data_IF_196839729782
#
_entry.id   IF_196839729782
#
_cell.length_a   1.000
_cell.length_b   1.000
_cell.length_c   1.000
_cell.angle_alpha   90.00
_cell.angle_beta   90.00
_cell.angle_gamma   90.00
#
_symmetry.space_group_name_H-M   'P 1'
#
loop_
_entity.id
_entity.type
_entity.pdbx_description
1 polymer ?
#
# COMPACT_ATOMS: atom_id res chain seq x y z
N UNK A 1 12.49 60.77 -17.88
CA UNK A 1 11.84 60.45 -19.12
C UNK A 1 10.06 60.17 -18.59
N UNK A 2 9.48 60.15 -18.63
CA UNK A 2 7.83 59.72 -18.07
C UNK A 2 7.25 58.66 -18.48
N UNK A 3 6.81 57.69 -17.31
CA UNK A 3 6.12 56.41 -17.92
C UNK A 3 5.15 56.60 -17.48
N UNK A 4 4.15 56.08 -18.19
CA UNK A 4 2.40 56.66 -18.15
C UNK A 4 2.01 55.23 -17.53
N UNK A 5 1.03 55.69 -16.56
CA UNK A 5 -0.10 54.37 -16.42
C UNK A 5 -1.48 54.72 -16.84
N UNK A 6 -1.29 53.09 -17.16
CA UNK A 6 -2.90 53.21 -17.92
C UNK A 6 -3.74 52.43 -16.98
N UNK A 7 -4.65 52.72 -16.51
CA UNK A 7 -6.34 52.15 -15.75
C UNK A 7 -7.03 51.80 -16.89
N UNK A 8 -7.48 50.33 -16.27
CA UNK A 8 -8.63 49.86 -16.84
C UNK A 8 -9.50 49.48 -16.21
N UNK A 9 -10.95 49.88 -16.41
CA UNK A 9 -11.78 49.37 -15.29
C UNK A 9 -12.68 48.81 -15.75
N UNK A 10 -13.60 47.94 -14.23
CA UNK A 10 -14.09 47.12 -14.25
C UNK A 10 -15.46 47.67 -15.13
N UNK A 11 -16.40 46.10 -15.71
CA UNK A 11 -17.71 46.39 -16.28
C UNK A 11 -18.23 45.17 -15.47
N UNK A 12 -19.12 45.35 -14.21
CA UNK A 12 -20.59 44.73 -13.77
C UNK A 12 -21.39 44.36 -14.72
N UNK A 13 -22.13 43.33 -14.87
CA UNK A 13 -22.95 42.54 -15.90
C UNK A 13 -24.06 42.03 -14.75
N UNK A 14 -25.03 43.12 -14.17
CA UNK A 14 -26.29 42.25 -13.75
C UNK A 14 -27.10 41.99 -14.64
N UNK A 15 -27.72 40.81 -14.70
CA UNK A 15 -28.68 40.49 -15.17
C UNK A 15 -29.88 39.54 -14.32
N UNK A 16 -31.16 40.44 -14.43
CA UNK A 16 -32.44 40.27 -13.54
C UNK A 16 -33.36 39.01 -14.41
N UNK A 17 -33.73 37.77 -13.85
CA UNK A 17 -34.32 36.81 -14.14
C UNK A 17 -35.74 37.36 -13.69
N UNK A 18 -36.68 37.70 -14.31
CA UNK A 18 -38.09 37.46 -14.15
C UNK A 18 -39.19 36.19 -14.03
N UNK A 19 -39.63 36.09 -13.10
CA UNK A 19 -40.28 35.13 -12.48
C UNK A 19 -41.56 34.83 -14.08
N UNK A 20 -42.07 33.53 -14.71
CA UNK A 20 -43.00 33.30 -15.05
C UNK A 20 -44.18 31.89 -14.17
N UNK A 21 -44.75 32.32 -13.33
CA UNK A 21 -45.95 31.35 -12.77
C UNK A 21 -46.38 30.85 -14.04
N UNK A 22 -46.40 29.43 -14.10
CA UNK A 22 -48.00 28.49 -15.06
C UNK A 22 -48.79 27.76 -13.90
N UNK A 23 -49.59 27.56 -13.53
CA UNK A 23 -50.47 26.89 -13.12
C UNK A 23 -51.09 25.59 -14.31
N UNK A 24 -50.67 24.53 -13.86
CA UNK A 24 -51.70 23.25 -14.32
C UNK A 24 -51.78 22.18 -13.42
N UNK A 25 -53.08 21.97 -12.98
CA UNK A 25 -53.38 20.82 -12.34
C UNK A 25 -53.63 19.49 -13.59
N UNK A 26 -52.95 18.45 -13.36
CA UNK A 26 -53.56 17.12 -12.87
C UNK A 26 -53.11 16.01 -13.08
N UNK A 27 -53.42 15.21 -12.37
CA UNK A 27 -53.27 13.75 -11.68
C UNK A 27 -51.98 12.67 -11.73
N UNK A 28 -52.05 12.61 -10.81
CA UNK A 28 -51.35 11.40 -9.61
C UNK A 28 -51.21 9.73 -10.66
N UNK A 29 -49.96 9.70 -10.48
CA UNK A 29 -49.04 8.38 -10.49
C UNK A 29 -48.18 8.21 -9.41
N UNK A 30 -48.38 7.83 -8.10
CA UNK A 30 -47.67 7.31 -7.06
C UNK A 30 -46.47 6.31 -7.18
N UNK A 31 -45.29 6.45 -8.26
CA UNK A 31 -43.91 5.48 -8.78
C UNK A 31 -43.00 6.31 -7.56
N UNK A 32 -43.31 5.36 -6.58
CA UNK A 32 -41.88 5.13 -5.44
C UNK A 32 -40.61 4.96 -6.16
N UNK A 33 -40.16 5.61 -6.87
CA UNK A 33 -38.65 4.93 -7.16
C UNK A 33 -37.51 5.04 -5.64
N UNK A 34 -37.21 3.87 -5.31
CA UNK A 34 -36.58 3.15 -4.05
C UNK A 34 -35.21 3.71 -4.74
N UNK A 35 -34.63 5.00 -4.10
CA UNK A 35 -33.62 4.98 -4.51
C UNK A 35 -32.32 3.56 -3.56
N UNK A 36 -32.27 2.88 -4.64
CA UNK A 36 -31.39 2.21 -4.09
C UNK A 36 -30.11 2.44 -3.47
N UNK A 37 -29.65 2.79 -2.45
CA UNK A 37 -28.28 3.45 -1.93
C UNK A 37 -27.62 2.44 -2.01
N UNK A 38 -27.00 2.24 -2.92
CA UNK A 38 -25.84 1.39 -3.13
C UNK A 38 -24.80 1.47 -2.11
N UNK A 39 -25.08 0.90 -0.85
CA UNK A 39 -24.05 0.73 -0.10
C UNK A 39 -23.08 -0.05 -0.47
N UNK A 40 -21.58 0.45 -1.18
CA UNK A 40 -20.89 -0.53 -1.16
C UNK A 40 -20.07 -1.43 0.06
N UNK A 41 -20.38 -1.82 -0.13
CA UNK A 41 -20.17 -3.70 0.99
C UNK A 41 -18.49 -3.88 0.76
N UNK A 42 -17.86 -2.63 1.52
CA UNK A 42 -16.29 -2.88 1.65
C UNK A 42 -16.34 -4.14 2.73
N UNK A 43 -17.17 -4.77 3.10
CA UNK A 43 -16.91 -6.23 4.02
C UNK A 43 -17.01 -7.75 3.63
N UNK A 44 -17.21 -7.17 1.87
CA UNK A 44 -17.27 -8.99 0.97
C UNK A 44 -16.11 -9.37 0.28
N UNK A 45 -15.22 -8.34 0.02
CA UNK A 45 -14.08 -8.65 -0.39
C UNK A 45 -13.65 -9.87 0.16
N UNK A 46 -13.18 -11.11 -0.59
CA UNK A 46 -13.09 -12.59 0.16
C UNK A 46 -11.41 -12.52 0.95
N UNK A 47 -11.18 -12.50 2.33
CA UNK A 47 -9.66 -13.04 2.69
C UNK A 47 -9.28 -13.98 1.58
N UNK A 48 -8.08 -13.95 0.84
CA UNK A 48 -7.48 -14.56 0.21
C UNK A 48 -6.26 -15.56 1.24
N UNK A 49 -5.93 -16.47 0.55
CA UNK A 49 -5.07 -17.40 1.56
C UNK A 49 -5.76 -18.68 2.21
N UNK A 50 -4.71 -19.19 2.52
CA UNK A 50 -4.38 -20.51 3.03
C UNK A 50 -4.02 -20.27 4.35
N UNK A 51 -4.21 -21.09 5.45
CA UNK A 51 -4.06 -21.22 6.52
C UNK A 51 -2.34 -22.00 6.77
N UNK A 52 -1.12 -21.38 7.29
CA UNK A 52 0.40 -21.73 7.53
C UNK A 52 0.47 -21.91 8.76
N UNK A 53 1.99 -22.75 9.48
CA UNK A 53 2.11 -22.85 10.88
C UNK A 53 3.85 -22.47 10.17
N UNK A 54 4.53 -21.34 10.62
CA UNK A 54 5.44 -21.30 10.17
C UNK A 54 6.32 -20.01 11.25
N UNK A 55 7.36 -20.43 11.62
CA UNK A 55 8.42 -19.49 12.72
C UNK A 55 9.32 -19.00 11.93
N UNK A 56 9.27 -17.64 11.97
CA UNK A 56 10.65 -17.05 11.64
C UNK A 56 11.05 -16.25 12.20
N UNK A 57 12.17 -15.89 12.88
CA UNK A 57 12.84 -15.10 13.92
C UNK A 57 11.62 -14.73 15.02
N UNK A 58 11.06 -15.63 15.28
CA UNK A 58 10.21 -15.43 16.56
C UNK A 58 8.73 -14.78 16.02
N UNK A 59 8.42 -14.88 14.82
CA UNK A 59 7.51 -14.16 14.35
C UNK A 59 6.68 -15.63 13.57
N UNK A 60 5.08 -15.82 14.06
CA UNK A 60 4.46 -16.72 13.51
C UNK A 60 3.64 -16.47 12.89
N UNK A 61 4.35 -16.75 11.90
CA UNK A 61 3.40 -16.66 10.33
C UNK A 61 2.22 -18.30 10.24
N UNK A 62 0.72 -16.87 9.96
CA UNK A 62 -0.42 -17.98 10.00
C UNK A 62 -1.09 -18.22 8.67
N UNK A 63 -0.86 -17.59 7.74
CA UNK A 63 -1.56 -16.91 6.41
C UNK A 63 -0.58 -17.15 5.04
N UNK A 64 -1.04 -18.11 4.38
CA UNK A 64 0.24 -18.10 2.89
C UNK A 64 -1.18 -17.42 2.07
N UNK A 65 -0.50 -16.54 1.46
CA UNK A 65 -1.04 -16.10 -0.08
C UNK A 65 -0.15 -16.44 -0.81
N UNK A 66 -0.89 -16.94 -1.83
CA UNK A 66 -0.31 -17.45 -3.40
C UNK A 66 1.20 -18.73 -3.09
N UNK A 67 0.36 -19.42 -2.29
CA UNK A 67 1.62 -20.56 -1.59
C UNK A 67 2.91 -19.71 -1.43
N UNK A 68 2.80 -18.85 -0.57
CA UNK A 68 4.33 -18.50 0.09
C UNK A 68 4.80 -19.26 0.93
N UNK A 69 4.06 -19.57 1.88
CA UNK A 69 4.52 -21.23 2.63
C UNK A 69 5.68 -21.59 2.07
N UNK A 70 5.39 -22.52 0.73
CA UNK A 70 6.40 -22.90 0.05
C UNK A 70 7.34 -22.25 -0.53
N UNK A 71 7.43 -20.63 -0.76
CA UNK A 71 8.36 -20.01 -1.24
C UNK A 71 8.86 -19.23 -0.73
N UNK A 72 9.04 -18.97 0.62
CA UNK A 72 10.13 -18.53 2.18
C UNK A 72 10.50 -19.75 2.53
N UNK A 73 11.58 -19.69 2.68
CA UNK A 73 12.33 -20.27 3.97
C UNK A 73 13.13 -19.41 4.11
N UNK A 74 14.12 -19.74 5.58
CA UNK A 74 14.66 -19.27 6.91
C UNK A 74 15.69 -20.18 7.06
N UNK A 75 16.92 -19.74 6.70
CA UNK A 75 18.40 -20.04 7.44
C UNK A 75 18.08 -20.73 9.26
N UNK A 76 19.45 -21.48 9.30
CA UNK A 76 19.72 -21.27 11.07
C UNK A 76 19.62 -19.76 11.51
N UNK A 77 20.20 -18.88 10.82
CA UNK A 77 20.56 -17.22 11.62
C UNK A 77 18.71 -16.13 11.08
N UNK A 78 18.09 -16.78 10.95
CA UNK A 78 16.72 -16.21 10.51
C UNK A 78 16.80 -15.47 9.66
N UNK A 79 17.93 -15.86 8.48
CA UNK A 79 17.90 -14.89 7.23
C UNK A 79 16.43 -15.79 6.04
N UNK A 80 15.86 -14.99 5.63
CA UNK A 80 14.49 -15.35 4.73
C UNK A 80 15.29 -15.11 3.20
N UNK A 81 15.18 -16.40 2.55
CA UNK A 81 15.06 -16.65 0.89
C UNK A 81 13.50 -16.49 0.45
N UNK A 82 12.93 -15.22 -0.09
CA UNK A 82 11.56 -15.52 -0.64
C UNK A 82 11.54 -15.73 -2.02
N UNK A 83 11.37 -15.88 -2.94
CA UNK A 83 10.80 -16.63 -4.46
C UNK A 83 9.77 -16.15 -4.77
N UNK A 84 10.26 -14.96 -6.16
CA UNK A 84 8.42 -14.89 -6.88
C UNK A 84 8.79 -15.62 -7.93
N UNK A 85 7.88 -16.31 -8.94
CA UNK A 85 7.95 -16.86 -10.37
C UNK A 85 7.47 -16.00 -11.35
N UNK A 86 7.44 -15.78 -12.16
CA UNK A 86 6.86 -15.17 -13.16
C UNK A 86 6.02 -14.30 -13.19
N UNK A 87 5.33 -12.95 -13.58
CA UNK A 87 4.10 -12.23 -13.59
C UNK A 87 3.46 -12.33 -12.58
N UNK A 88 4.22 -12.37 -11.09
CA UNK A 88 3.55 -11.97 -9.80
C UNK A 88 3.53 -10.82 -9.46
N UNK A 89 2.32 -10.29 -9.19
CA UNK A 89 2.36 -8.71 -8.68
C UNK A 89 0.99 -8.95 -8.10
N UNK A 90 1.03 -7.71 -7.38
CA UNK A 90 -0.34 -7.08 -6.10
C UNK A 90 -0.71 -5.41 -6.56
N UNK A 91 -1.49 -4.99 -7.50
CA UNK A 91 -1.55 -3.90 -7.96
C UNK A 91 -2.98 -4.10 -8.90
N UNK A 92 -3.81 -2.55 -8.54
CA UNK A 92 -5.12 -2.26 -9.29
C UNK A 92 -4.86 -0.94 -9.72
N UNK A 93 -4.94 -0.74 -10.75
CA UNK A 93 -4.77 0.45 -11.63
C UNK A 93 -5.69 1.24 -11.26
N UNK A 94 -5.40 2.62 -11.24
CA UNK A 94 -6.19 3.47 -11.02
C UNK A 94 -8.03 3.77 -12.08
N UNK A 95 -7.48 3.38 -13.02
CA UNK A 95 -7.99 3.08 -13.90
C UNK A 95 -9.20 1.46 -14.07
N UNK A 96 -8.82 0.87 -13.24
CA UNK A 96 -9.59 -0.77 -13.21
C UNK A 96 -9.19 -1.24 -14.35
N UNK A 97 -8.27 -1.13 -15.43
CA UNK A 97 -8.27 -1.50 -16.30
C UNK A 97 -7.25 -3.13 -16.08
N UNK A 98 -6.34 -2.62 -15.20
CA UNK A 98 -5.32 -3.65 -14.78
C UNK A 98 -5.43 -4.42 -13.55
N UNK A 99 -5.81 -5.51 -13.13
CA UNK A 99 -5.54 -6.35 -11.38
C UNK A 99 -4.96 -7.22 -11.59
N UNK A 100 -3.81 -7.24 -10.39
CA UNK A 100 -3.23 -8.27 -9.85
C UNK A 100 -3.42 -8.57 -8.90
N UNK A 101 -3.43 -9.72 -8.68
CA UNK A 101 -3.29 -10.39 -6.86
C UNK A 101 -2.54 -11.84 -7.10
N UNK A 102 -1.35 -11.49 -7.57
CA UNK A 102 -0.66 -13.38 -8.13
C UNK A 102 0.43 -13.49 -7.01
N UNK A 103 1.13 -11.86 -6.60
CA UNK A 103 2.07 -12.10 -5.79
C UNK A 103 1.94 -12.92 -4.67
N UNK A 104 3.32 -13.74 -4.01
CA UNK A 104 3.10 -14.75 -3.07
C UNK A 104 3.53 -13.75 -1.99
N UNK A 105 2.64 -13.95 -0.55
CA UNK A 105 2.52 -13.05 0.45
C UNK A 105 2.63 -13.80 1.38
N UNK A 106 3.71 -14.16 2.31
CA UNK A 106 3.25 -14.87 4.33
C UNK A 106 3.48 -13.63 5.18
N UNK A 107 2.20 -13.43 5.87
CA UNK A 107 1.28 -13.26 6.88
C UNK A 107 1.43 -13.50 8.24
N UNK A 108 1.90 -13.31 9.03
CA UNK A 108 0.95 -13.19 10.47
C UNK A 108 0.21 -12.04 10.88
N UNK A 109 -0.94 -12.89 12.09
CA UNK A 109 -2.09 -12.43 12.42
C UNK A 109 -1.70 -11.62 13.74
N UNK A 110 -2.54 -9.86 13.47
CA UNK A 110 -1.82 -9.00 14.66
C UNK A 110 -3.56 -8.19 15.08
N UNK A 111 -3.29 -8.25 16.51
CA UNK A 111 -4.72 -7.10 17.03
C UNK A 111 -4.30 -5.85 16.77
N UNK A 112 -5.06 -4.83 15.80
CA UNK A 112 -4.65 -3.81 15.12
C UNK A 112 -5.19 -3.03 16.31
N UNK A 113 -5.91 -3.18 17.15
CA UNK A 113 -6.53 -2.42 18.69
C UNK A 113 -5.29 -1.90 19.22
N UNK A 114 -3.67 -2.74 19.08
CA UNK A 114 -2.65 -2.44 19.87
C UNK A 114 -1.42 -2.11 18.41
N UNK A 115 -0.45 -0.96 19.34
CA UNK A 115 0.39 -0.40 18.53
C UNK A 115 1.37 -1.54 17.82
N UNK A 116 1.68 -1.75 16.88
CA UNK A 116 3.00 -2.60 16.04
C UNK A 116 3.96 -1.47 15.32
N UNK A 117 4.98 -2.44 15.65
CA UNK A 117 6.05 -2.45 14.26
C UNK A 117 6.62 -3.51 13.61
N UNK A 118 6.26 -3.28 12.77
CA UNK A 118 7.15 -4.36 11.59
C UNK A 118 8.71 -3.79 10.92
N UNK A 119 9.69 -4.90 11.46
CA UNK A 119 11.16 -4.18 10.37
C UNK A 119 11.76 -5.09 9.73
N UNK A 120 12.37 -4.69 8.74
CA UNK A 120 13.31 -5.96 8.18
C UNK A 120 14.11 -5.18 7.18
N UNK A 121 15.35 -5.64 7.03
CA UNK A 121 16.50 -5.50 6.47
C UNK A 121 16.15 -6.06 4.89
N UNK A 122 16.04 -5.10 3.59
CA UNK A 122 15.73 -6.05 2.67
C UNK A 122 16.45 -6.11 1.38
N UNK A 123 16.91 -6.64 0.94
CA UNK A 123 18.36 -7.34 -0.09
C UNK A 123 17.39 -8.27 -1.72
N UNK A 124 16.75 -7.36 -2.34
CA UNK A 124 16.35 -7.54 -3.69
C UNK A 124 17.50 -8.23 -5.03
N UNK A 125 17.69 -9.20 -5.55
CA UNK A 125 18.14 -9.52 -5.98
C UNK A 125 17.88 -8.61 -7.44
N UNK A 126 18.44 -7.32 -7.91
CA UNK A 126 17.82 -6.78 -9.04
C UNK A 126 18.46 -7.66 -10.48
N UNK A 127 17.64 -7.51 -11.51
CA UNK A 127 18.46 -7.67 -13.11
C UNK A 127 17.69 -6.68 -13.90
N UNK A 128 18.98 -6.83 -14.54
CA UNK A 128 18.23 -6.13 -15.70
C UNK A 128 17.24 -5.79 -16.21
N UNK A 129 15.77 -7.06 -16.52
CA UNK A 129 14.48 -7.08 -16.84
C UNK A 129 13.88 -7.37 -15.77
N UNK A 130 14.34 -6.71 -14.55
CA UNK A 130 13.70 -7.20 -13.35
C UNK A 130 12.93 -6.17 -12.99
N UNK A 131 12.17 -5.54 -14.36
CA UNK A 131 11.30 -3.92 -13.78
C UNK A 131 9.87 -4.42 -12.80
N UNK A 132 9.82 -3.89 -12.08
CA UNK A 132 9.10 -3.57 -10.82
C UNK A 132 9.32 -4.78 -9.68
N UNK A 133 10.65 -5.50 -9.68
CA UNK A 133 11.19 -6.81 -8.72
C UNK A 133 11.18 -5.73 -7.47
N UNK A 134 10.67 -6.64 -6.67
CA UNK A 134 11.22 -5.97 -4.94
C UNK A 134 10.93 -7.27 -3.91
N UNK A 135 11.22 -6.60 -2.97
CA UNK A 135 11.18 -6.99 -1.56
C UNK A 135 10.05 -6.06 -0.69
N UNK A 136 9.53 -6.83 -0.10
CA UNK A 136 7.91 -6.19 0.08
C UNK A 136 7.82 -6.47 1.62
N UNK A 137 7.31 -5.21 2.47
CA UNK A 137 6.40 -5.31 3.65
C UNK A 137 5.24 -4.85 3.04
N UNK A 138 4.35 -5.89 3.90
CA UNK A 138 2.69 -5.89 3.75
C UNK A 138 2.00 -5.64 5.15
N UNK A 139 1.18 -4.90 4.93
CA UNK A 139 -0.31 -4.56 5.62
C UNK A 139 -1.49 -4.98 5.10
N UNK A 140 -2.08 -6.14 5.24
CA UNK A 140 -2.69 -7.20 4.38
C UNK A 140 -4.24 -7.39 5.13
N UNK A 141 -5.50 -7.00 5.00
CA UNK A 141 -6.92 -6.98 5.09
C UNK A 141 -7.78 -8.45 4.10
N UNK A 142 -7.60 -7.76 2.62
CA UNK A 142 -7.97 -8.88 2.11
C UNK A 142 -7.62 -8.00 0.34
N UNK A 143 -7.80 -8.52 -0.84
CA UNK A 143 -7.34 -8.44 -2.56
C UNK A 143 -7.63 -7.39 -2.58
N UNK A 144 -8.69 -6.29 -1.91
CA UNK A 144 -8.63 -5.02 -2.28
C UNK A 144 -8.57 -3.83 -1.09
N UNK A 145 -8.08 -4.48 0.10
CA UNK A 145 -7.45 -3.38 1.27
C UNK A 145 -6.23 -3.79 1.68
N UNK A 146 -5.31 -3.48 1.43
CA UNK A 146 -3.58 -3.52 1.95
C UNK A 146 -2.56 -2.45 1.22
N UNK A 147 -1.91 -2.11 2.31
CA UNK A 147 -0.51 -1.56 2.00
C UNK A 147 0.92 -2.64 1.46
N UNK A 148 1.93 -1.85 0.84
CA UNK A 148 2.96 -2.35 0.45
C UNK A 148 3.56 -1.40 0.77
N UNK A 149 4.93 -1.72 1.17
CA UNK A 149 6.03 -0.81 1.10
C UNK A 149 7.45 -1.86 0.47
N UNK A 150 7.85 -1.58 -0.54
CA UNK A 150 8.61 -1.81 -1.28
C UNK A 150 10.42 -1.51 -1.39
N UNK A 151 10.94 -2.06 -1.59
CA UNK A 151 12.84 -2.15 -2.51
C UNK A 151 12.51 -2.00 -3.63
N UNK A 152 12.42 -1.72 -4.94
CA UNK A 152 11.77 -1.97 -6.30
C UNK A 152 12.87 -1.53 -7.20
N UNK A 153 12.98 -2.21 -8.30
CA UNK A 153 13.54 -2.09 -9.41
C UNK A 153 12.42 -0.71 -10.59
N UNK A 154 12.45 0.48 -10.60
CA UNK A 154 12.10 1.25 -11.33
C UNK A 154 11.70 1.05 -12.94
N UNK A 155 11.03 1.39 -13.56
CA UNK A 155 10.83 1.48 -15.12
C UNK A 155 11.92 2.24 -15.87
N UNK A 156 12.45 2.93 -15.36
CA UNK A 156 14.37 3.52 -15.52
C UNK A 156 15.33 3.07 -14.96
N UNK A 157 15.25 1.46 -14.73
CA UNK A 157 16.24 0.80 -14.07
C UNK A 157 16.68 1.61 -13.17
N UNK A 158 16.14 2.20 -11.87
CA UNK A 158 16.79 2.71 -10.92
C UNK A 158 15.90 1.78 -9.49
N UNK A 159 17.03 1.53 -8.89
CA UNK A 159 16.39 1.12 -7.56
C UNK A 159 15.46 2.28 -6.74
N UNK A 160 14.21 1.98 -6.05
CA UNK A 160 14.04 3.03 -5.19
C UNK A 160 12.81 2.31 -4.18
N UNK A 161 12.50 3.60 -3.42
CA UNK A 161 11.69 3.04 -2.60
C UNK A 161 10.51 3.16 -2.35
N UNK A 162 9.26 2.35 -3.01
CA UNK A 162 7.64 2.56 -3.17
C UNK A 162 7.41 2.37 -2.33
N UNK A 163 5.77 3.01 -2.25
CA UNK A 163 4.70 2.70 -1.45
C UNK A 163 3.56 3.11 -2.00
N UNK A 164 2.58 1.77 -1.82
CA UNK A 164 1.12 1.08 -2.53
C UNK A 164 0.25 1.11 -1.33
N UNK A 165 -0.50 1.60 -1.47
CA UNK A 165 -2.06 1.35 -0.77
C UNK A 165 -3.14 1.70 -1.71
N UNK A 166 -3.93 0.49 -1.70
CA UNK A 166 -4.97 0.04 -2.20
C UNK A 166 -6.12 -0.11 -1.42
N UNK A 167 -7.51 0.57 -1.82
CA UNK A 167 -8.47 0.43 -1.22
C UNK A 167 -9.67 0.45 -2.16
N UNK A 168 -9.61 -0.48 -2.88
CA UNK A 168 -10.32 -1.13 -4.10
C UNK A 168 -9.36 -0.77 -5.35
N UNK A 169 -8.86 0.44 -5.33
CA UNK A 169 -7.81 0.73 -6.62
C UNK A 169 -6.38 1.47 -5.50
N UNK A 170 -5.22 1.02 -6.15
CA UNK A 170 -4.03 1.35 -6.08
C UNK A 170 -3.35 2.92 -6.07
N UNK A 171 -2.82 3.28 -4.88
CA UNK A 171 -2.65 4.56 -4.42
C UNK A 171 -0.44 4.39 -4.64
N UNK A 172 -0.30 4.34 -5.74
CA UNK A 172 0.86 4.39 -5.78
C UNK A 172 1.67 5.66 -5.60
N UNK A 173 3.08 5.46 -5.07
CA UNK A 173 3.88 6.92 -4.66
C UNK A 173 5.11 5.94 -5.06
N UNK A 174 6.13 6.42 -5.73
CA UNK A 174 7.57 6.31 -5.51
C UNK A 174 8.27 7.65 -5.04
N UNK A 175 9.22 6.88 -4.17
CA UNK A 175 9.77 7.85 -3.36
C UNK A 175 11.57 8.02 -3.64
N UNK A 176 12.54 7.91 -2.50
CA UNK A 176 13.67 8.21 -3.15
C UNK A 176 14.54 6.93 -4.12
N UNK A 177 15.54 7.46 -4.43
CA UNK A 177 16.26 6.42 -5.21
C UNK A 177 17.43 6.26 -4.31
N UNK A 178 17.63 4.51 -4.22
CA UNK A 178 18.75 4.38 -3.31
C UNK A 178 19.70 3.34 -4.36
N UNK A 179 20.88 4.07 -3.34
CA UNK A 179 22.14 2.89 -4.12
C UNK A 179 22.72 1.99 -4.08
N UNK A 180 22.22 1.29 -2.49
CA UNK A 180 22.74 1.13 -1.55
C UNK A 180 22.04 -0.86 -2.36
N UNK A 181 22.53 -1.72 -2.00
CA UNK A 181 21.86 -3.09 -2.30
C UNK A 181 20.85 -3.72 -1.71
N UNK A 182 21.13 -3.09 -0.39
CA UNK A 182 19.93 -3.19 0.55
C UNK A 182 19.30 -1.79 1.15
N UNK A 183 18.53 -2.21 2.11
CA UNK A 183 17.92 -1.21 3.12
C UNK A 183 16.75 -1.80 4.08
N UNK A 184 17.14 -1.34 5.33
CA UNK A 184 15.76 -1.49 6.36
C UNK A 184 14.79 -0.88 5.83
N UNK A 185 13.43 -1.52 5.72
CA UNK A 185 12.47 -0.89 6.02
C UNK A 185 11.28 -0.87 7.47
N UNK A 186 10.69 -0.18 7.37
CA UNK A 186 9.95 -0.44 8.81
C UNK A 186 8.23 -0.20 8.42
N UNK A 187 7.15 -0.56 9.05
CA UNK A 187 5.91 -0.29 8.67
C UNK A 187 5.65 -0.09 10.10
N UNK A 188 5.08 1.12 11.04
CA UNK A 188 4.98 1.35 12.25
C UNK A 188 3.18 2.21 12.63
N UNK A 189 2.38 1.21 13.62
CA UNK A 189 1.27 1.87 13.80
C UNK A 189 0.77 1.94 15.60
N UNK A 190 0.65 3.71 16.03
CA UNK A 190 -0.18 3.72 17.35
C UNK A 190 -1.16 3.31 17.60
N UNK A 191 -2.08 2.51 16.66
CA UNK A 191 -3.53 2.48 16.63
C UNK A 191 -4.20 3.61 15.87
N UNK A 192 -3.77 4.63 15.95
CA UNK A 192 -4.58 5.78 15.15
C UNK A 192 -3.73 6.00 13.82
N UNK A 193 -2.39 6.63 13.76
CA UNK A 193 -1.62 6.44 13.00
C UNK A 193 -0.99 5.20 12.41
N UNK A 194 -0.90 4.87 10.69
CA UNK A 194 0.72 4.27 10.22
C UNK A 194 1.74 5.46 9.65
N UNK A 195 2.60 4.89 9.85
CA UNK A 195 3.73 5.42 8.69
C UNK A 195 4.59 4.46 8.63
N UNK A 196 5.73 4.43 7.16
CA UNK A 196 6.43 3.54 6.64
C UNK A 196 7.62 4.36 6.77
N UNK A 197 8.41 3.51 6.71
CA UNK A 197 10.03 4.42 6.76
C UNK A 197 10.88 3.16 6.02
N UNK A 198 12.34 3.97 5.49
CA UNK A 198 13.59 3.29 4.93
C UNK A 198 14.71 3.87 5.72
N UNK A 199 15.64 2.93 5.93
CA UNK A 199 16.65 3.57 6.82
C UNK A 199 18.24 2.90 5.85
N UNK A 200 18.97 3.59 6.06
CA UNK A 200 20.56 2.45 5.37
C UNK A 200 21.07 1.69 6.50
N UNK A 201 21.14 2.25 7.96
CA UNK A 201 21.69 1.81 8.91
C UNK A 201 20.75 1.23 10.33
N UNK A 202 19.57 1.46 10.26
CA UNK A 202 18.71 1.50 11.43
C UNK A 202 18.55 2.34 12.57
N UNK A 203 18.82 3.37 12.37
CA UNK A 203 19.22 4.54 13.11
C UNK A 203 18.14 5.59 12.52
N UNK A 204 18.57 5.75 11.46
CA UNK A 204 17.97 7.18 10.64
C UNK A 204 16.93 6.98 9.70
N UNK A 205 15.68 7.07 10.20
CA UNK A 205 14.71 6.91 9.14
C UNK A 205 14.54 7.88 8.31
N UNK A 206 14.16 7.61 7.03
CA UNK A 206 13.37 8.40 5.99
C UNK A 206 11.68 8.15 6.15
N UNK A 207 10.83 9.10 6.33
CA UNK A 207 9.67 8.69 6.25
C UNK A 207 8.71 8.61 4.79
N UNK A 208 8.63 7.27 4.49
CA UNK A 208 7.97 7.28 3.12
C UNK A 208 5.97 7.91 2.99
N UNK A 209 5.78 7.17 3.97
CA UNK A 209 4.27 7.27 4.29
C UNK A 209 3.42 7.68 5.56
N UNK A 210 3.02 8.82 5.73
CA UNK A 210 2.18 8.40 7.02
C UNK A 210 0.42 9.01 6.91
N UNK A 211 -0.37 8.01 7.26
CA UNK A 211 -2.13 8.38 7.37
C UNK A 211 -2.40 7.76 8.16
N UNK A 212 -3.95 7.92 8.58
CA UNK A 212 -4.85 7.38 9.46
C UNK A 212 -5.25 6.05 9.33
N UNK A 213 -4.44 5.10 10.13
CA UNK A 213 -5.24 3.84 10.34
C UNK A 213 -6.64 3.89 10.31
N UNK A 214 -7.33 3.37 9.19
CA UNK A 214 -8.99 2.55 8.56
C UNK A 214 -8.71 1.42 8.87
N UNK A 215 -7.92 0.92 9.10
CA UNK A 215 -8.10 -0.65 9.00
C UNK A 215 -9.24 -1.46 9.91
N UNK A 216 -9.29 -2.59 9.94
CA UNK A 216 -10.50 -3.25 10.81
C UNK A 216 -9.01 -3.56 11.85
N UNK A 217 -10.12 -4.34 13.22
CA UNK A 217 -9.58 -4.38 14.18
C UNK A 217 -8.09 -5.72 14.47
N UNK A 218 -8.71 -6.70 13.50
CA UNK A 218 -7.64 -7.64 12.90
C UNK A 218 -7.38 -7.68 11.54
N UNK A 219 -5.83 -7.60 11.39
CA UNK A 219 -5.05 -7.52 9.95
C UNK A 219 -4.05 -8.62 9.75
N UNK A 220 -3.36 -8.59 8.92
CA UNK A 220 -2.05 -9.50 9.10
C UNK A 220 -1.11 -8.26 8.18
N UNK A 221 0.08 -8.46 8.92
CA UNK A 221 1.40 -7.90 8.21
C UNK A 221 2.47 -8.83 8.12
N UNK A 222 3.63 -8.43 6.93
CA UNK A 222 4.70 -10.03 6.38
C UNK A 222 5.45 -9.09 5.64
N UNK A 223 5.76 -10.35 4.44
CA UNK A 223 6.56 -10.32 3.99
C UNK A 223 6.22 -10.72 2.42
N UNK A 224 7.06 -10.39 1.58
CA UNK A 224 6.50 -10.79 0.45
C UNK A 224 7.32 -10.64 -0.83
N UNK A 225 7.86 -11.25 -1.60
CA UNK A 225 8.43 -10.95 -3.32
C UNK A 225 7.35 -11.03 -4.47
N UNK A 226 8.00 -10.35 -5.36
CA UNK A 226 7.07 -9.75 -6.52
C UNK A 226 8.17 -9.60 -7.51
N UNK A 227 7.79 -10.11 -8.81
CA UNK A 227 7.95 -10.63 -10.23
C UNK A 227 6.97 -10.07 -11.13
N UNK A 228 6.37 -9.07 -11.49
CA UNK A 228 5.45 -8.39 -11.95
C UNK A 228 6.02 -8.88 -13.77
N UNK A 229 7.46 -8.30 -14.13
CA UNK A 229 7.90 -8.46 -15.77
C UNK A 229 9.04 -9.97 -16.01
N UNK A 230 9.76 -10.03 -14.88
CA UNK A 230 10.36 -10.87 -15.20
C UNK A 230 9.94 -12.72 -15.16
N UNK A 231 11.02 -13.22 -15.46
CA UNK A 231 10.88 -14.98 -15.19
C UNK A 231 10.68 -15.25 -13.54
N UNK A 232 11.25 -14.34 -13.06
CA UNK A 232 11.17 -14.94 -11.71
C UNK A 232 12.04 -13.59 -10.64
N UNK A 233 11.98 -13.88 -9.32
CA UNK A 233 12.63 -13.20 -8.50
C UNK A 233 13.25 -13.41 -7.04
N UNK A 234 14.35 -12.88 -6.18
CA UNK A 234 14.38 -13.25 -5.49
C UNK A 234 14.94 -12.36 -4.52
N UNK A 235 14.53 -12.42 -3.05
CA UNK A 235 14.45 -11.09 -2.30
C UNK A 235 14.67 -11.80 -0.70
N UNK A 236 15.83 -11.26 0.04
CA UNK A 236 16.11 -11.78 1.41
C UNK A 236 15.35 -10.55 2.29
N UNK A 237 15.26 -11.24 3.24
CA UNK A 237 15.13 -10.30 4.60
C UNK A 237 15.71 -11.21 5.59
N UNK A 238 16.35 -9.93 6.74
CA UNK A 238 17.45 -10.15 7.71
C UNK A 238 16.71 -9.35 8.82
N UNK A 239 16.97 -9.31 9.83
CA UNK A 239 16.92 -8.84 11.11
C UNK A 239 15.54 -8.44 11.26
N UNK A 240 14.64 -9.46 10.80
CA UNK A 240 13.03 -9.83 10.55
C UNK A 240 12.33 -9.79 12.04
N UNK A 241 11.73 -8.74 12.28
CA UNK A 241 11.46 -8.53 13.66
C UNK A 241 9.75 -8.04 13.87
N UNK A 242 8.98 -8.23 14.84
CA UNK A 242 7.12 -7.72 14.86
C UNK A 242 7.05 -7.87 16.26
N UNK A 243 6.94 -6.35 16.47
CA UNK A 243 6.28 -5.81 17.85
C UNK A 243 5.48 -5.32 18.39
N UNK A 244 4.59 -5.29 19.41
CA UNK A 244 3.60 -4.97 19.72
C UNK A 244 3.47 -3.19 20.46
N UNK A 245 4.66 -2.49 19.49
CA UNK A 245 5.08 -1.58 19.75
C UNK A 245 5.02 -0.72 18.82
N UNK A 246 4.61 0.91 18.86
CA UNK A 246 4.85 1.53 17.88
C UNK A 246 6.59 2.48 17.77
N UNK A 247 6.68 3.66 17.14
CA UNK A 247 7.70 4.37 17.12
C UNK A 247 6.64 5.54 18.12
N UNK A 248 7.99 6.40 18.92
CA UNK A 248 7.64 7.54 19.52
C UNK A 248 7.05 8.79 18.97
N UNK A 249 7.69 9.04 17.98
CA UNK A 249 7.96 10.11 16.84
C UNK A 249 7.65 9.49 15.53
N UNK A 250 6.44 9.82 15.13
CA UNK A 250 6.33 9.21 13.76
C UNK A 250 6.75 10.00 12.69
N UNK A 251 7.16 11.50 12.84
CA UNK A 251 8.23 12.03 11.88
C UNK A 251 9.60 11.63 11.87
N UNK A 252 10.00 11.57 13.32
CA UNK A 252 11.84 10.64 12.60
C UNK A 252 11.72 8.93 12.73
N UNK A 253 10.55 8.76 13.19
CA UNK A 253 10.51 7.11 12.81
C UNK A 253 11.15 6.63 14.16
N UNK A 254 11.35 6.94 15.28
CA UNK A 254 12.01 6.39 16.65
C UNK A 254 11.38 6.41 17.62
#
# INVERSE_FOLDING_TARGET
MKTKITSISSLLLIALFANCENKNKSNQSTAETTKETKTTNQDSARVNGTTCDITISGIHFTKSVNGADTLATADANGKVTFKAGAKKDYFCDPNEKLSNNTAPILLSKIDNKKPFTLISKVTPEFTKEGLYNAGVLYIYVNDNFWQKLCFEQDERGKHRVVSVRTIGTSDDNNHDIVTTPSIYMKISSDTQTIASYYSYDKKDWHMVRLYKNNYPSEIWVGISNQCPVDKGSLSYFEDLSLVQNSVTDFRMGN
#
